data_IF_735327120645
#
_entry.id   IF_735327120645
#
_cell.length_a   1.000
_cell.length_b   1.000
_cell.length_c   1.000
_cell.angle_alpha   90.00
_cell.angle_beta   90.00
_cell.angle_gamma   90.00
#
_symmetry.space_group_name_H-M   'P 1'
#
loop_
_entity.id
_entity.type
_entity.pdbx_description
1 polymer ?
#
# COMPACT_ATOMS: atom_id res chain seq x y z
N UNK A 1 -8.60 -32.87 -5.75
CA UNK A 1 -9.19 -32.37 -6.98
C UNK A 1 -10.74 -31.30 -6.42
N UNK A 2 -11.90 -32.50 -5.45
CA UNK A 2 -13.22 -32.14 -5.51
C UNK A 2 -13.07 -29.96 -4.43
N UNK A 3 -11.88 -30.33 -3.56
CA UNK A 3 -11.88 -29.28 -2.68
C UNK A 3 -11.03 -28.27 -3.49
N UNK A 4 -10.34 -28.39 -4.05
CA UNK A 4 -9.30 -27.58 -4.83
C UNK A 4 -10.09 -26.43 -5.88
N UNK A 5 -11.24 -27.34 -7.04
CA UNK A 5 -12.19 -26.43 -7.44
C UNK A 5 -13.24 -25.90 -6.73
N UNK A 6 -13.30 -26.24 -5.72
CA UNK A 6 -14.64 -25.31 -4.94
C UNK A 6 -13.64 -24.21 -4.20
N UNK A 7 -12.78 -24.15 -3.94
CA UNK A 7 -11.61 -23.18 -3.63
C UNK A 7 -11.56 -21.87 -4.64
N UNK A 8 -11.54 -22.53 -6.28
CA UNK A 8 -11.09 -21.58 -7.43
C UNK A 8 -12.90 -20.52 -7.68
N UNK A 9 -13.76 -21.40 -7.18
CA UNK A 9 -15.12 -21.06 -7.42
C UNK A 9 -14.88 -19.60 -6.08
N UNK A 10 -14.92 -19.97 -4.97
CA UNK A 10 -14.89 -19.27 -4.01
C UNK A 10 -13.85 -17.85 -4.31
N UNK A 11 -12.56 -17.98 -4.77
CA UNK A 11 -11.58 -16.78 -4.84
C UNK A 11 -12.28 -16.17 -6.23
N UNK A 12 -12.87 -16.64 -7.05
CA UNK A 12 -13.33 -15.81 -8.23
C UNK A 12 -14.69 -15.37 -8.12
N UNK A 13 -15.78 -16.20 -7.02
CA UNK A 13 -16.54 -15.36 -6.38
C UNK A 13 -16.42 -13.95 -5.40
N UNK A 14 -15.20 -14.09 -4.55
CA UNK A 14 -14.80 -13.04 -4.17
C UNK A 14 -14.02 -12.11 -4.66
N UNK A 15 -13.24 -12.15 -5.71
CA UNK A 15 -12.97 -11.08 -6.67
C UNK A 15 -14.18 -10.51 -7.39
N UNK A 16 -14.81 -10.93 -8.06
CA UNK A 16 -16.11 -10.42 -8.59
C UNK A 16 -16.52 -9.68 -8.05
N UNK A 17 -16.97 -10.05 -6.55
CA UNK A 17 -17.63 -9.30 -5.79
C UNK A 17 -16.91 -8.20 -5.01
N UNK A 18 -15.65 -8.22 -4.77
CA UNK A 18 -15.11 -7.13 -4.44
C UNK A 18 -14.52 -5.92 -5.86
N UNK A 19 -14.50 -6.60 -7.30
CA UNK A 19 -14.72 -6.12 -8.49
C UNK A 19 -15.94 -4.88 -8.47
N UNK A 20 -16.90 -5.22 -8.26
CA UNK A 20 -18.14 -4.53 -8.25
C UNK A 20 -18.53 -4.01 -7.59
N UNK A 21 -18.01 -4.15 -6.07
CA UNK A 21 -18.13 -3.41 -5.20
C UNK A 21 -17.07 -1.97 -5.31
N UNK A 22 -15.57 -2.01 -6.20
CA UNK A 22 -14.89 -1.38 -6.14
C UNK A 22 -15.68 -0.28 -7.55
N UNK A 23 -15.83 -0.80 -8.13
CA UNK A 23 -16.64 0.41 -9.16
C UNK A 23 -17.42 1.08 -9.08
N UNK A 24 -18.62 0.17 -8.22
CA UNK A 24 -19.68 0.76 -8.06
C UNK A 24 -20.33 1.91 -6.98
N UNK A 25 -19.47 1.41 -5.58
CA UNK A 25 -19.25 2.20 -4.37
C UNK A 25 -17.86 2.58 -3.87
N UNK A 26 -16.43 1.82 -3.94
CA UNK A 26 -15.66 2.73 -3.73
C UNK A 26 -15.56 4.37 -3.91
N UNK A 27 -15.68 4.51 -5.63
CA UNK A 27 -15.33 5.94 -5.72
C UNK A 27 -15.89 6.85 -4.82
N UNK A 28 -17.26 6.67 -4.20
CA UNK A 28 -18.12 7.54 -3.70
C UNK A 28 -17.59 7.87 -2.39
N UNK A 29 -17.23 6.74 -1.58
CA UNK A 29 -16.32 6.61 -0.47
C UNK A 29 -15.07 7.54 -0.63
N UNK A 30 -14.28 6.83 -1.84
CA UNK A 30 -13.21 7.40 -1.80
C UNK A 30 -12.95 9.14 -2.04
N UNK A 31 -14.24 9.91 -2.41
CA UNK A 31 -14.33 10.95 -2.73
C UNK A 31 -14.49 11.53 -2.00
N UNK A 32 -15.58 11.41 -1.23
CA UNK A 32 -16.47 11.60 0.25
C UNK A 32 -15.11 11.77 1.21
N UNK A 33 -14.59 10.95 1.16
CA UNK A 33 -12.91 10.80 2.08
C UNK A 33 -11.82 12.17 1.43
N UNK A 34 -11.73 12.54 0.27
CA UNK A 34 -10.62 12.89 -0.47
C UNK A 34 -11.23 14.71 -0.38
N UNK A 35 -12.83 14.78 -0.51
CA UNK A 35 -12.94 16.23 -0.34
C UNK A 35 -12.80 16.97 0.93
N UNK A 36 -13.48 16.12 2.00
CA UNK A 36 -13.56 16.48 3.17
C UNK A 36 -12.79 16.87 3.93
N UNK A 37 -11.17 16.27 3.21
CA UNK A 37 -10.24 16.38 3.69
C UNK A 37 -9.49 17.32 3.13
N UNK A 38 -9.86 17.54 2.31
CA UNK A 38 -8.99 19.17 1.43
C UNK A 38 -10.10 20.16 1.81
N UNK A 39 -11.49 20.24 2.41
CA UNK A 39 -12.28 21.51 2.27
C UNK A 39 -12.16 21.70 3.56
N UNK A 40 -11.62 21.03 4.90
CA UNK A 40 -11.06 20.99 5.82
C UNK A 40 -10.05 22.04 6.25
N UNK A 41 -8.93 21.32 5.55
CA UNK A 41 -7.64 21.99 5.48
C UNK A 41 -7.47 23.38 5.06
N UNK A 42 -8.26 23.81 3.87
CA UNK A 42 -8.36 25.13 3.26
C UNK A 42 -9.43 25.89 3.94
N UNK A 43 -10.53 25.68 5.11
CA UNK A 43 -10.96 26.48 5.61
C UNK A 43 -12.60 27.33 4.40
N UNK A 44 -12.10 27.34 3.09
CA UNK A 44 -12.73 27.68 2.14
C UNK A 44 -12.05 27.00 0.79
N UNK A 45 -12.37 27.40 -0.36
CA UNK A 45 -11.37 26.44 -1.51
C UNK A 45 -10.50 27.92 -2.08
N UNK A 46 -10.74 28.78 -1.90
CA UNK A 46 -10.19 30.32 -2.49
C UNK A 46 -8.39 30.03 -1.09
N UNK A 47 -7.89 29.21 -0.90
CA UNK A 47 -6.65 29.33 -0.47
C UNK A 47 -5.69 28.02 -1.06
N UNK A 48 -6.54 27.44 -1.51
CA UNK A 48 -5.27 26.01 -2.63
C UNK A 48 -4.37 26.35 -2.89
N UNK A 49 -3.14 26.01 -2.60
CA UNK A 49 -1.87 26.07 -2.82
C UNK A 49 -1.32 24.67 -3.93
N UNK A 50 -0.70 24.73 -4.61
CA UNK A 50 0.02 23.56 -5.19
C UNK A 50 0.26 22.31 -4.43
N UNK A 51 0.66 22.89 -2.87
CA UNK A 51 0.69 21.28 -2.36
C UNK A 51 -1.10 20.52 -2.18
N UNK A 52 -1.96 21.51 -1.67
CA UNK A 52 -3.44 21.08 -1.63
C UNK A 52 -3.38 19.99 -3.48
N UNK A 53 -3.49 20.97 -4.21
CA UNK A 53 -3.35 20.38 -5.37
C UNK A 53 -2.49 19.30 -5.73
N UNK A 54 -1.53 19.51 -5.74
CA UNK A 54 -0.63 17.64 -5.62
C UNK A 54 -1.44 17.06 -5.14
N UNK A 55 -2.22 16.54 -3.71
CA UNK A 55 -3.00 15.96 -2.86
C UNK A 55 -4.01 15.43 -3.93
N UNK A 56 -4.53 16.22 -4.70
CA UNK A 56 -6.24 16.34 -5.12
C UNK A 56 -5.30 15.60 -6.57
N UNK A 57 -4.56 15.72 -7.05
CA UNK A 57 -4.67 15.44 -8.47
C UNK A 57 -4.22 13.74 -8.26
N UNK A 58 -3.09 13.66 -7.02
CA UNK A 58 -2.61 12.11 -6.63
C UNK A 58 -3.53 11.39 -6.37
N UNK A 59 -4.70 11.61 -5.70
CA UNK A 59 -5.70 11.02 -5.33
C UNK A 59 -6.92 10.92 -6.14
N UNK A 60 -7.15 11.88 -7.88
CA UNK A 60 -7.68 11.62 -8.71
C UNK A 60 -7.42 10.50 -9.66
N UNK A 61 -6.13 10.58 -9.56
CA UNK A 61 -5.38 10.00 -10.54
C UNK A 61 -5.36 8.24 -10.17
N UNK A 62 -5.40 8.55 -8.52
CA UNK A 62 -5.86 6.90 -7.89
C UNK A 62 -7.36 6.39 -7.94
N UNK A 63 -8.22 7.11 -7.99
CA UNK A 63 -9.37 6.81 -8.35
C UNK A 63 -9.62 6.33 -9.13
N UNK A 64 -8.84 6.89 -10.88
CA UNK A 64 -9.28 6.10 -11.93
C UNK A 64 -8.84 4.96 -11.85
N UNK A 65 -7.17 4.27 -11.14
CA UNK A 65 -6.75 3.78 -10.78
C UNK A 65 -7.63 2.40 -10.08
N UNK A 66 -8.44 3.07 -9.72
CA UNK A 66 -9.03 2.00 -8.75
C UNK A 66 -10.15 1.18 -9.09
N UNK A 67 -10.65 2.58 -10.27
CA UNK A 67 -11.78 1.88 -10.95
C UNK A 67 -11.44 1.02 -11.96
N UNK A 68 -10.68 1.43 -12.34
CA UNK A 68 -9.72 0.09 -13.65
C UNK A 68 -9.45 -1.18 -12.71
N UNK A 69 -9.04 -0.73 -11.79
CA UNK A 69 -8.92 -2.14 -10.90
C UNK A 69 -10.24 -3.08 -10.43
N UNK A 70 -11.26 -2.43 -10.32
CA UNK A 70 -12.55 -3.04 -10.31
C UNK A 70 -13.21 -3.78 -11.28
N UNK A 71 -13.15 -3.01 -12.80
CA UNK A 71 -13.30 -3.80 -13.81
C UNK A 71 -12.61 -5.22 -14.00
N UNK A 72 -11.06 -4.64 -13.78
CA UNK A 72 -10.31 -5.61 -13.94
C UNK A 72 -10.03 -7.13 -13.29
N UNK A 73 -10.40 -6.88 -11.89
CA UNK A 73 -10.72 -8.33 -10.98
C UNK A 73 -12.44 -8.47 -11.51
N UNK A 74 -13.46 -7.81 -11.73
CA UNK A 74 -14.54 -8.51 -12.32
C UNK A 74 -14.19 -9.25 -13.59
N UNK A 75 -13.66 -8.54 -14.50
CA UNK A 75 -12.84 -9.59 -15.91
C UNK A 75 -12.38 -10.88 -15.29
N UNK A 76 -11.29 -10.39 -14.73
CA UNK A 76 -10.43 -11.81 -14.31
C UNK A 76 -11.10 -12.74 -13.38
N UNK A 77 -12.59 -12.69 -13.33
CA UNK A 77 -13.33 -13.85 -12.11
C UNK A 77 -13.17 -14.96 -12.63
N UNK A 78 -13.87 -14.73 -14.41
CA UNK A 78 -14.09 -15.64 -15.30
C UNK A 78 -12.93 -16.50 -15.67
N UNK A 79 -11.60 -16.37 -15.35
CA UNK A 79 -10.33 -16.75 -15.45
C UNK A 79 -10.06 -17.64 -14.45
N UNK A 80 -10.04 -16.69 -12.78
CA UNK A 80 -10.45 -17.42 -12.13
C UNK A 80 -11.41 -19.45 -11.80
N UNK A 81 -12.64 -18.49 -12.11
CA UNK A 81 -13.93 -19.30 -12.32
C UNK A 81 -13.73 -20.91 -13.27
N UNK A 82 -12.51 -20.91 -14.12
CA UNK A 82 -12.03 -21.46 -14.97
C UNK A 82 -10.83 -22.33 -14.49
N UNK A 83 -10.27 -21.78 -13.57
CA UNK A 83 -9.11 -22.16 -12.67
C UNK A 83 -7.86 -22.13 -13.38
N UNK A 84 -7.87 -20.85 -14.76
CA UNK A 84 -6.33 -20.04 -15.34
C UNK A 84 -5.78 -19.76 -14.20
N UNK A 85 -4.08 -20.69 -13.68
CA UNK A 85 -3.29 -19.77 -13.35
C UNK A 85 -2.44 -18.58 -13.35
N UNK A 86 -2.54 -18.28 -14.60
CA UNK A 86 -2.06 -16.75 -14.47
C UNK A 86 -3.08 -15.81 -13.83
N UNK A 87 -4.24 -16.01 -13.93
CA UNK A 87 -5.46 -14.94 -13.13
C UNK A 87 -5.09 -14.90 -11.70
N UNK A 88 -4.28 -16.04 -11.04
CA UNK A 88 -3.35 -15.96 -9.68
C UNK A 88 -3.32 -14.50 -9.38
N UNK A 89 -1.96 -14.66 -9.79
CA UNK A 89 -0.75 -13.55 -9.53
C UNK A 89 -1.78 -12.11 -10.08
N UNK A 90 -2.10 -11.91 -11.01
CA UNK A 90 -2.62 -10.61 -11.14
C UNK A 90 -4.14 -10.34 -10.31
N UNK A 91 -4.94 -11.36 -9.83
CA UNK A 91 -5.89 -11.09 -8.85
C UNK A 91 -5.13 -10.50 -7.30
N UNK A 92 -3.90 -10.80 -7.39
CA UNK A 92 -2.98 -10.41 -5.84
C UNK A 92 -2.50 -9.35 -6.13
N UNK A 93 -2.46 -8.85 -7.41
CA UNK A 93 -1.96 -7.27 -7.43
C UNK A 93 -2.96 -6.45 -7.67
N UNK A 94 -3.88 -6.99 -8.20
CA UNK A 94 -5.21 -5.97 -8.35
C UNK A 94 -6.16 -5.89 -7.03
N UNK A 95 -6.04 -6.98 -6.13
CA UNK A 95 -6.94 -6.91 -4.53
C UNK A 95 -5.88 -5.71 -3.78
N UNK A 96 -4.27 -6.01 -3.78
CA UNK A 96 -3.23 -4.97 -3.59
C UNK A 96 -3.65 -4.03 -3.26
N UNK A 97 -3.47 -2.98 -4.59
CA UNK A 97 -3.83 -1.69 -5.07
C UNK A 97 -4.63 -0.97 -4.12
N UNK A 98 -5.94 -1.25 -3.95
CA UNK A 98 -7.00 -0.48 -2.69
C UNK A 98 -6.32 -0.73 -1.38
N UNK A 99 -6.07 -2.02 -0.64
CA UNK A 99 -6.14 -1.76 0.54
C UNK A 99 -4.36 -1.19 0.52
N UNK A 100 -3.50 -0.65 -0.71
CA UNK A 100 -2.39 -0.35 -0.14
C UNK A 100 -2.97 1.95 -0.50
N UNK A 101 -4.02 2.29 -0.92
CA UNK A 101 -4.11 3.34 -0.98
C UNK A 101 -5.18 3.96 -0.28
N UNK A 102 -5.70 3.36 -0.39
CA UNK A 102 -7.17 3.57 0.57
C UNK A 102 -6.72 3.47 2.24
N UNK A 103 -5.63 3.23 2.18
CA UNK A 103 -5.20 2.54 3.62
C UNK A 103 -4.67 3.81 3.88
N UNK A 104 -3.87 4.35 3.07
CA UNK A 104 -3.04 6.22 3.26
C UNK A 104 -4.49 6.86 3.44
N UNK A 105 -5.11 7.27 2.48
CA UNK A 105 -6.41 8.30 2.31
C UNK A 105 -7.22 8.29 3.97
N UNK A 106 -7.16 6.93 4.30
CA UNK A 106 -7.97 7.20 5.61
C UNK A 106 -7.21 7.31 6.46
N UNK A 107 -6.17 7.01 6.67
CA UNK A 107 -4.99 7.57 7.82
C UNK A 107 -5.02 9.02 7.50
N UNK A 108 -5.06 9.94 6.49
CA UNK A 108 -5.37 11.12 6.62
C UNK A 108 -6.60 11.51 7.12
N UNK A 109 -7.50 11.08 6.88
CA UNK A 109 -9.08 11.26 7.39
C UNK A 109 -8.78 11.09 8.61
N UNK A 110 -8.25 9.71 9.43
CA UNK A 110 -8.56 9.80 10.89
C UNK A 110 -7.93 10.67 11.73
N UNK A 111 -6.57 10.84 11.27
CA UNK A 111 -5.41 12.11 11.74
C UNK A 111 -6.27 13.76 11.85
N UNK A 112 -7.19 13.88 10.93
CA UNK A 112 -7.42 14.94 10.76
C UNK A 112 -8.69 15.42 10.73
N UNK A 113 -9.84 14.47 11.16
CA UNK A 113 -11.49 14.33 11.45
C UNK A 113 -12.01 13.33 13.09
N UNK A 114 -10.68 12.51 13.30
CA UNK A 114 -10.99 11.90 14.89
C UNK A 114 -12.23 10.69 14.10
N UNK A 115 -12.67 10.24 13.13
CA UNK A 115 -13.77 9.95 12.77
C UNK A 115 -13.10 8.40 11.79
N UNK A 116 -14.34 7.40 11.39
CA UNK A 116 -14.15 6.61 11.01
C UNK A 116 -14.19 6.86 9.32
N UNK A 117 -13.24 6.38 8.85
CA UNK A 117 -12.79 7.09 7.31
C UNK A 117 -13.74 6.19 6.29
N UNK A 118 -14.54 6.55 5.32
CA UNK A 118 -15.21 5.87 4.69
C UNK A 118 -14.59 5.24 3.83
N UNK A 119 -13.22 5.92 3.16
CA UNK A 119 -12.53 4.80 2.12
C UNK A 119 -11.60 4.01 2.92
N UNK A 120 -11.77 3.51 4.18
CA UNK A 120 -11.03 2.16 5.46
C UNK A 120 -12.16 1.02 4.56
N UNK A 121 -13.32 1.24 4.27
CA UNK A 121 -14.77 -0.01 3.70
C UNK A 121 -14.00 -0.82 2.62
N UNK A 122 -13.17 0.05 1.57
CA UNK A 122 -12.78 -0.47 0.57
C UNK A 122 -11.30 -1.07 1.03
N UNK A 123 -10.36 -0.62 1.97
CA UNK A 123 -9.02 -0.92 2.37
C UNK A 123 -9.14 -2.30 2.79
N UNK A 124 -9.94 -2.51 3.86
CA UNK A 124 -10.62 -3.32 4.44
C UNK A 124 -11.52 -4.49 3.53
N UNK A 125 -12.44 -4.55 2.72
CA UNK A 125 -12.92 -4.98 1.74
C UNK A 125 -11.35 -6.05 0.93
N UNK A 126 -10.39 -5.45 0.60
CA UNK A 126 -9.83 -5.83 -0.45
C UNK A 126 -8.94 -6.38 0.34
N UNK A 127 -8.06 -5.92 1.29
CA UNK A 127 -7.22 -6.90 2.34
C UNK A 127 -7.65 -8.39 2.67
N UNK A 128 -9.18 -8.26 3.15
CA UNK A 128 -9.52 -9.21 3.25
C UNK A 128 -9.42 -10.38 2.52
N UNK A 129 -10.06 -10.00 1.69
CA UNK A 129 -10.67 -10.50 -0.53
C UNK A 129 -8.95 -11.14 -0.36
N UNK A 130 -7.92 -10.20 -0.22
CA UNK A 130 -6.16 -10.85 -0.61
C UNK A 130 -6.14 -11.89 0.04
N UNK A 131 -6.27 -11.90 1.66
CA UNK A 131 -6.08 -12.68 2.52
C UNK A 131 -6.56 -14.04 1.91
N UNK A 132 -8.23 -14.45 2.04
CA UNK A 132 -8.73 -14.92 1.27
C UNK A 132 -8.35 -15.82 -0.18
N UNK A 133 -7.88 -15.23 -0.75
CA UNK A 133 -7.11 -15.32 -1.82
C UNK A 133 -5.99 -16.19 -1.50
N UNK A 134 -4.88 -15.72 -0.90
CA UNK A 134 -3.71 -16.00 -0.26
C UNK A 134 -3.66 -18.09 0.57
N UNK A 135 -5.08 -17.63 1.32
CA UNK A 135 -4.74 -19.02 2.28
C UNK A 135 -5.89 -20.08 1.24
N UNK A 136 -6.78 -19.89 0.75
CA UNK A 136 -7.56 -20.44 -0.27
C UNK A 136 -6.72 -21.27 -1.79
N UNK A 137 -5.53 -20.59 -2.22
CA UNK A 137 -4.58 -21.29 -3.15
C UNK A 137 -4.24 -22.41 -2.37
N UNK A 138 -3.76 -23.49 -3.50
CA UNK A 138 -3.13 -24.80 -3.01
C UNK A 138 -2.10 -24.57 -2.84
N UNK A 139 -1.40 -24.61 -1.37
CA UNK A 139 -0.16 -24.49 -0.83
C UNK A 139 0.12 -25.07 0.55
N UNK A 140 1.01 -25.83 0.67
CA UNK A 140 1.43 -26.45 2.30
C UNK A 140 0.84 -24.90 2.93
N UNK A 141 0.45 -25.76 4.39
CA UNK A 141 -0.05 -24.81 5.48
C UNK A 141 1.30 -23.90 5.66
N UNK A 142 2.70 -24.22 5.70
CA UNK A 142 3.95 -23.74 6.33
C UNK A 142 4.10 -21.95 5.12
N UNK A 143 4.16 -22.51 4.12
CA UNK A 143 4.36 -21.51 2.69
C UNK A 143 2.93 -20.61 2.81
N UNK A 144 1.86 -20.83 2.95
CA UNK A 144 0.40 -20.12 3.56
C UNK A 144 0.76 -19.55 4.57
N UNK A 145 1.63 -19.26 5.33
CA UNK A 145 1.67 -19.02 6.35
C UNK A 145 2.87 -17.70 6.55
N UNK A 146 3.56 -18.32 5.96
CA UNK A 146 4.94 -17.31 5.16
C UNK A 146 4.41 -16.64 4.20
N UNK A 147 3.31 -16.50 3.23
CA UNK A 147 3.39 -15.78 2.53
C UNK A 147 2.50 -14.93 3.06
N UNK A 148 1.09 -15.05 3.83
CA UNK A 148 0.64 -14.13 4.55
C UNK A 148 1.56 -13.27 5.22
N UNK A 149 2.69 -13.44 6.00
CA UNK A 149 3.43 -12.71 6.53
C UNK A 149 4.26 -11.89 5.69
N UNK A 150 4.85 -12.41 4.70
CA UNK A 150 5.58 -11.63 3.45
C UNK A 150 4.02 -10.70 2.90
N UNK A 151 3.17 -11.68 2.22
CA UNK A 151 2.97 -10.16 1.57
C UNK A 151 2.00 -9.01 2.06
N UNK A 152 1.80 -9.63 3.32
CA UNK A 152 0.94 -8.60 4.48
C UNK A 152 2.28 -7.46 4.32
N UNK A 153 3.73 -7.73 4.94
CA UNK A 153 4.79 -6.72 5.02
C UNK A 153 4.74 -6.14 4.00
N UNK A 154 4.66 -6.85 2.66
CA UNK A 154 5.09 -5.91 1.38
C UNK A 154 3.67 -4.85 0.72
N UNK A 155 2.38 -5.54 1.43
CA UNK A 155 1.14 -4.28 1.09
C UNK A 155 1.21 -3.31 2.52
N UNK A 156 1.93 -2.95 3.58
CA UNK A 156 1.94 -1.92 4.95
C UNK A 156 3.16 -1.64 3.88
N UNK A 157 4.70 -1.82 3.64
CA UNK A 157 5.45 -1.38 2.97
C UNK A 157 4.97 -0.15 1.45
N UNK A 158 4.04 -0.82 1.23
CA UNK A 158 3.43 -0.05 -0.30
C UNK A 158 2.62 0.52 0.41
N UNK A 159 1.78 0.67 1.05
CA UNK A 159 0.73 1.65 1.80
C UNK A 159 1.57 2.98 1.99
N UNK A 160 2.64 2.85 3.10
CA UNK A 160 3.56 3.30 3.52
C UNK A 160 4.35 4.21 3.01
N UNK A 161 4.85 3.67 1.14
CA UNK A 161 4.97 4.22 0.15
C UNK A 161 4.12 5.18 -0.13
N UNK A 162 2.96 4.76 -0.71
CA UNK A 162 2.09 5.52 -1.04
C UNK A 162 1.40 7.04 -0.61
N UNK A 163 1.61 6.75 1.26
CA UNK A 163 1.36 7.88 2.07
C UNK A 163 2.18 9.03 1.74
N UNK A 164 3.84 8.60 2.00
CA UNK A 164 5.24 9.41 2.41
C UNK A 164 5.09 10.06 0.71
N UNK A 165 5.29 9.42 0.08
CA UNK A 165 5.55 10.12 -1.30
C UNK A 165 4.53 11.59 -2.05
N UNK A 166 2.69 11.30 -1.67
CA UNK A 166 2.73 12.59 -1.51
C UNK A 166 2.31 13.50 -0.54
N UNK A 167 2.69 12.68 0.50
CA UNK A 167 3.20 13.77 1.39
C UNK A 167 4.35 14.63 1.33
N UNK A 168 5.65 13.95 0.43
CA UNK A 168 6.89 14.43 0.25
C UNK A 168 6.65 15.65 -0.67
N UNK A 169 5.62 15.02 -1.55
CA UNK A 169 5.11 16.28 -3.47
C UNK A 169 4.61 17.26 -2.30
N UNK A 170 3.94 17.45 -1.60
CA UNK A 170 2.59 18.45 -1.27
C UNK A 170 3.51 19.07 -0.24
N UNK A 171 4.73 18.86 0.59
CA UNK A 171 5.47 19.86 1.98
C UNK A 171 6.58 20.50 0.12
N UNK A 172 7.26 19.79 -0.44
CA UNK A 172 8.16 20.27 -1.59
C UNK A 172 7.11 21.49 -2.39
N UNK A 173 5.94 21.12 -2.67
CA UNK A 173 4.89 22.08 -4.04
C UNK A 173 4.68 23.31 -3.10
N UNK A 174 3.90 23.12 -1.55
CA UNK A 174 3.67 24.15 -0.91
C UNK A 174 4.58 25.09 -0.44
N UNK A 175 6.27 25.13 -0.30
CA UNK A 175 7.02 26.09 -0.84
C UNK A 175 8.47 25.52 -0.93
N UNK A 176 8.94 25.48 -2.42
CA UNK A 176 10.17 25.28 -3.13
C UNK A 176 11.53 25.87 -2.19
N UNK A 177 11.35 26.88 -2.00
CA UNK A 177 12.25 27.88 -0.97
C UNK A 177 12.64 26.95 0.00
N UNK A 178 11.68 26.82 0.89
CA UNK A 178 12.35 25.94 1.83
C UNK A 178 12.31 24.71 2.03
N UNK A 179 11.49 24.18 0.96
CA UNK A 179 12.67 22.71 0.56
C UNK A 179 13.33 22.62 0.27
N UNK A 180 14.57 23.71 -0.44
CA UNK A 180 15.42 23.52 -0.91
C UNK A 180 16.42 23.96 0.19
N UNK A 181 16.16 25.15 0.96
CA UNK A 181 17.29 25.86 2.11
C UNK A 181 17.06 25.25 3.77
N UNK A 182 15.72 23.92 3.74
CA UNK A 182 15.56 23.70 5.05
C UNK A 182 15.78 22.31 5.15
N UNK A 183 17.57 21.86 5.69
CA UNK A 183 17.39 20.44 5.55
C UNK A 183 16.24 19.69 5.79
N UNK A 184 15.25 20.13 6.64
CA UNK A 184 14.28 18.88 7.55
C UNK A 184 13.41 18.40 6.54
N UNK A 185 13.33 19.67 5.57
CA UNK A 185 12.32 19.39 3.89
C UNK A 185 13.08 18.98 2.75
N UNK A 186 14.47 19.53 3.08
CA UNK A 186 15.14 19.08 1.83
C UNK A 186 15.24 17.82 1.71
N UNK A 187 15.67 16.54 2.55
CA UNK A 187 15.29 15.39 2.62
C UNK A 187 14.00 14.52 1.51
N UNK A 188 13.02 15.42 1.74
CA UNK A 188 12.07 14.91 0.95
C UNK A 188 12.21 14.91 -0.49
N UNK A 189 13.07 15.55 -0.89
CA UNK A 189 13.20 15.66 -2.17
C UNK A 189 14.07 14.32 -2.62
N UNK A 190 14.46 13.68 -1.97
CA UNK A 190 15.26 12.12 -1.87
C UNK A 190 13.92 11.20 -1.49
N UNK A 191 13.62 11.19 -0.47
CA UNK A 191 12.71 10.30 0.19
C UNK A 191 11.33 10.34 -0.44
N UNK A 192 10.54 11.15 -1.27
CA UNK A 192 9.39 11.06 -1.98
C UNK A 192 9.93 10.48 -2.84
N UNK A 193 10.76 10.45 -4.26
CA UNK A 193 10.96 9.38 -4.79
C UNK A 193 10.99 8.12 -4.36
N UNK A 194 11.98 7.61 -3.75
CA UNK A 194 12.07 6.29 -3.13
C UNK A 194 10.88 5.30 -2.51
N UNK A 195 10.20 6.66 -1.85
CA UNK A 195 9.06 6.14 -1.68
C UNK A 195 8.02 5.57 -2.42
N UNK A 196 7.84 6.10 -3.25
CA UNK A 196 7.35 6.07 -5.26
C UNK A 196 7.93 4.38 -5.38
N UNK A 197 8.95 4.59 -5.29
CA UNK A 197 9.95 3.25 -5.77
C UNK A 197 9.37 1.93 -5.10
N UNK A 198 8.99 2.31 -3.86
CA UNK A 198 8.30 1.28 -2.66
C UNK A 198 7.11 0.01 -3.19
N UNK A 199 6.36 1.28 -3.78
CA UNK A 199 5.21 1.13 -4.16
C UNK A 199 5.40 0.12 -5.37
N UNK A 200 5.86 0.14 -6.53
CA UNK A 200 5.96 -0.10 -7.70
C UNK A 200 7.01 -1.44 -7.54
N UNK A 201 7.86 -1.70 -6.52
CA UNK A 201 8.46 -2.54 -5.94
C UNK A 201 7.76 -3.52 -5.30
N UNK A 202 7.08 -3.00 -4.58
CA UNK A 202 6.07 -3.58 -3.69
C UNK A 202 4.96 -4.65 -5.20
N UNK A 203 4.42 -4.05 -5.76
CA UNK A 203 3.33 -4.45 -6.29
C UNK A 203 4.11 -5.57 -7.54
N UNK A 204 5.34 -5.71 -7.79
CA UNK A 204 5.95 -6.11 -8.52
C UNK A 204 6.34 -7.31 -8.11
N UNK A 205 6.84 -7.08 -6.77
CA UNK A 205 7.27 -8.25 -5.60
C UNK A 205 5.63 -8.78 -5.64
N UNK A 206 4.87 -8.73 -4.95
CA UNK A 206 3.68 -9.45 -4.94
C UNK A 206 3.02 -10.57 -6.42
N UNK A 207 3.51 -9.37 -7.72
CA UNK A 207 3.25 -10.24 -9.04
C UNK A 207 4.24 -11.42 -9.17
N UNK A 208 5.32 -11.60 -8.87
CA UNK A 208 6.62 -12.68 -8.92
C UNK A 208 6.49 -13.58 -8.41
N UNK A 209 6.43 -13.04 -6.32
CA UNK A 209 6.21 -14.25 -5.61
C UNK A 209 5.05 -14.71 -5.70
N UNK A 210 3.67 -14.46 -6.29
CA UNK A 210 2.80 -15.10 -6.47
C UNK A 210 2.64 -16.28 -7.40
N UNK A 211 3.87 -16.19 -8.44
CA UNK A 211 4.08 -16.57 -9.41
C UNK A 211 5.67 -17.80 -9.00
N UNK A 212 6.03 -17.37 -7.53
CA UNK A 212 7.19 -17.94 -7.34
C UNK A 212 8.77 -17.84 -8.10
N UNK A 213 8.59 -16.84 -8.39
CA UNK A 213 9.79 -16.11 -9.75
C UNK A 213 11.21 -15.85 -8.03
N UNK A 214 12.35 -16.11 -8.70
CA UNK A 214 13.21 -15.74 -7.83
C UNK A 214 13.64 -14.00 -7.93
N UNK A 215 12.98 -13.45 -9.51
CA UNK A 215 12.99 -12.10 -9.49
C UNK A 215 12.19 -10.97 -8.32
N UNK A 216 10.74 -12.26 -7.85
CA UNK A 216 9.93 -11.75 -6.69
C UNK A 216 10.76 -11.48 -5.65
N UNK A 217 11.55 -12.21 -5.56
CA UNK A 217 12.43 -12.13 -3.85
C UNK A 217 13.11 -11.18 -3.81
N UNK A 218 13.96 -11.05 -4.94
CA UNK A 218 14.97 -9.67 -5.22
C UNK A 218 14.31 -8.69 -5.11
N UNK A 219 13.01 -8.57 -5.65
CA UNK A 219 11.91 -7.19 -5.42
C UNK A 219 11.77 -6.83 -4.40
N UNK A 220 11.48 -7.71 -3.58
CA UNK A 220 10.86 -8.08 -1.95
C UNK A 220 12.18 -7.44 -1.05
N UNK A 221 13.55 -7.96 -1.12
CA UNK A 221 14.37 -7.38 -0.74
C UNK A 221 14.67 -5.96 -1.11
N UNK A 222 14.35 -5.42 -2.39
CA UNK A 222 14.59 -4.30 -2.24
C UNK A 222 13.75 -3.26 -2.09
N UNK A 223 12.01 -3.69 -2.18
CA UNK A 223 11.51 -3.06 -1.25
C UNK A 223 11.73 -2.57 0.32
N UNK A 224 12.28 -3.55 0.68
CA UNK A 224 12.30 -3.59 2.40
C UNK A 224 13.89 -2.70 2.52
N UNK A 225 14.99 -2.70 1.07
CA UNK A 225 15.92 -1.85 1.76
C UNK A 225 15.85 -0.21 1.43
N UNK A 226 14.75 -0.03 -0.29
CA UNK A 226 14.56 1.36 -0.30
C UNK A 226 13.59 1.92 0.30
N UNK A 227 12.86 1.30 1.43
CA UNK A 227 12.15 2.19 2.65
C UNK A 227 12.88 2.48 3.76
N UNK A 228 14.18 1.70 3.93
CA UNK A 228 14.79 1.88 5.60
C UNK A 228 16.02 3.06 4.69
N UNK A 229 15.85 3.06 3.61
CA UNK A 229 16.67 4.49 2.75
C UNK A 229 16.31 5.62 2.38
N UNK A 230 15.02 5.43 2.60
CA UNK A 230 13.75 6.63 2.09
C UNK A 230 13.75 7.31 3.56
N UNK A 231 13.35 6.25 4.52
CA UNK A 231 12.14 6.60 6.09
C UNK A 231 13.34 6.83 6.67
N UNK A 232 14.60 6.34 7.51
CA UNK A 232 15.43 6.12 8.79
C UNK A 232 15.55 7.49 8.10
N UNK A 233 16.39 8.43 7.36
CA UNK A 233 16.94 9.58 6.92
C UNK A 233 15.92 10.35 7.14
N UNK A 234 14.82 10.46 7.16
CA UNK A 234 13.39 11.40 6.88
C UNK A 234 13.12 11.55 8.68
N UNK A 235 12.91 10.48 9.03
CA UNK A 235 13.27 10.44 10.54
C UNK A 235 14.51 11.01 11.28
N UNK A 236 15.32 11.12 11.19
CA UNK A 236 16.50 12.09 11.58
C UNK A 236 16.51 13.17 11.56
N UNK A 237 15.76 13.90 10.21
CA UNK A 237 15.47 14.99 9.68
C UNK A 237 14.72 15.61 10.17
N UNK A 238 13.40 14.68 10.88
CA UNK A 238 11.61 15.09 10.61
C UNK A 238 11.46 14.94 12.32
N UNK A 239 12.43 14.27 13.49
CA UNK A 239 11.69 13.26 14.12
C UNK A 239 10.33 13.79 14.97
N UNK A 240 10.15 15.40 15.29
CA UNK A 240 9.21 15.99 16.41
C UNK A 240 7.87 15.77 15.24
N UNK A 241 8.26 16.22 13.54
CA UNK A 241 7.30 16.76 12.98
C UNK A 241 6.25 15.23 12.35
N UNK A 242 6.58 14.38 13.19
CA UNK A 242 5.99 13.23 12.31
C UNK A 242 5.81 12.17 13.17
N UNK A 243 5.73 12.58 14.23
CA UNK A 243 5.10 11.92 15.25
C UNK A 243 3.69 11.34 15.21
N UNK A 244 3.36 10.22 15.60
CA UNK A 244 1.88 10.16 15.81
C UNK A 244 1.04 9.87 16.90
N UNK A 245 1.78 10.54 17.73
CA UNK A 245 1.38 10.97 19.67
C UNK A 245 0.45 11.71 19.04
N UNK A 246 -0.58 11.62 19.78
CA UNK A 246 -2.06 13.11 19.75
C UNK A 246 -1.22 14.12 20.40
N UNK A 247 -1.15 15.74 20.07
CA UNK A 247 -0.50 16.87 20.56
C UNK A 247 -1.19 16.63 22.27
N UNK A 248 -0.28 16.60 23.59
CA UNK A 248 -0.44 16.58 24.49
C UNK A 248 -1.14 15.36 25.49
N UNK A 249 -0.95 14.32 25.10
CA UNK A 249 -0.54 13.13 25.46
C UNK A 249 -0.01 12.80 25.94
N UNK A 250 1.15 12.03 25.05
CA UNK A 250 2.28 11.14 25.33
C UNK A 250 3.50 12.26 24.75
N UNK A 251 4.26 12.05 25.38
CA UNK A 251 5.93 12.98 24.58
C UNK A 251 6.15 12.29 23.23
N UNK A 252 6.30 12.84 22.31
CA UNK A 252 6.64 12.75 21.01
C UNK A 252 7.99 11.88 21.11
N UNK A 253 8.39 10.80 20.83
CA UNK A 253 9.53 9.97 20.95
C UNK A 253 9.58 9.78 19.47
N UNK A 254 10.84 9.14 19.08
CA UNK A 254 11.57 8.60 17.80
C UNK A 254 11.07 7.60 17.28
N UNK A 255 10.55 6.53 18.43
CA UNK A 255 9.57 5.60 18.01
C UNK A 255 8.12 5.68 17.68
N UNK A 256 7.68 7.10 17.75
CA UNK A 256 6.24 7.11 17.63
C UNK A 256 6.47 7.89 16.36
N UNK A 257 7.50 8.03 15.17
CA UNK A 257 7.28 8.16 14.25
C UNK A 257 7.00 7.60 13.25
N UNK A 258 6.76 7.84 11.91
CA UNK A 258 5.76 6.97 10.97
C UNK A 258 6.86 7.02 10.25
N UNK A 259 8.09 7.96 9.87
CA UNK A 259 9.61 7.32 9.14
C UNK A 259 9.72 6.02 10.08
N UNK A 260 10.07 6.30 11.01
CA UNK A 260 10.76 4.96 12.04
C UNK A 260 10.26 4.10 12.02
N UNK A 261 8.88 3.88 11.80
CA UNK A 261 8.23 2.57 11.79
C UNK A 261 8.19 1.83 10.43
N UNK A 262 8.41 2.79 9.10
CA UNK A 262 8.40 2.43 7.92
C UNK A 262 9.65 1.77 7.46
N UNK A 263 10.91 2.25 8.04
CA UNK A 263 12.14 2.25 8.30
C UNK A 263 12.21 0.66 8.95
N UNK A 264 11.69 0.45 10.49
CA UNK A 264 11.90 -0.84 10.94
C UNK A 264 11.08 -2.03 10.04
N UNK A 265 10.34 -1.80 9.66
CA UNK A 265 8.98 -2.72 8.93
C UNK A 265 9.89 -3.22 7.52
N UNK A 266 10.73 -1.91 6.65
CA UNK A 266 11.61 -2.62 5.82
C UNK A 266 12.61 -3.26 6.52
N UNK A 267 13.48 -3.04 7.57
CA UNK A 267 14.21 -3.90 8.06
C UNK A 267 13.42 -5.22 8.06
N UNK A 268 12.32 -5.77 8.94
CA UNK A 268 12.17 -6.84 9.39
C UNK A 268 11.57 -7.77 8.06
N UNK A 269 11.24 -7.12 7.39
CA UNK A 269 10.98 -7.85 5.49
C UNK A 269 12.42 -8.28 5.03
N UNK A 270 13.54 -7.70 5.09
CA UNK A 270 14.77 -7.87 4.58
C UNK A 270 15.03 -8.89 5.69
N UNK A 271 15.20 -8.52 6.60
CA UNK A 271 15.59 -9.88 7.83
C UNK A 271 14.77 -11.15 7.71
N UNK A 272 13.60 -11.53 7.27
CA UNK A 272 12.62 -12.51 6.79
C UNK A 272 13.35 -12.75 6.06
N UNK A 273 13.65 -12.29 4.70
CA UNK A 273 13.99 -12.84 3.56
C UNK A 273 14.81 -13.17 3.69
N UNK A 274 16.00 -13.08 4.02
CA UNK A 274 17.54 -13.57 4.09
C UNK A 274 17.46 -14.96 4.60
N UNK A 275 16.15 -14.96 5.24
CA UNK A 275 16.69 -16.48 5.89
C UNK A 275 16.14 -17.97 4.85
N UNK A 276 17.46 -18.29 4.60
CA UNK A 276 17.17 -19.37 3.48
C UNK A 276 16.03 -20.32 3.82
N UNK A 277 15.78 -20.59 4.78
CA UNK A 277 14.08 -22.17 4.34
C UNK A 277 13.45 -20.81 4.29
N UNK A 278 13.05 -19.61 4.38
CA UNK A 278 12.12 -18.84 3.49
C UNK A 278 12.19 -18.89 2.06
N UNK A 279 13.18 -18.31 1.81
CA UNK A 279 13.45 -18.56 0.23
C UNK A 279 13.29 -19.82 -0.53
N UNK A 280 13.73 -20.69 0.11
CA UNK A 280 13.42 -22.24 -0.98
C UNK A 280 12.04 -22.31 -0.23
N UNK A 281 10.92 -22.03 0.29
CA UNK A 281 10.05 -22.08 0.36
C UNK A 281 8.49 -20.88 -0.46
N UNK A 282 9.28 -19.67 -0.59
CA UNK A 282 9.10 -18.57 -1.38
C UNK A 282 9.02 -19.07 -3.26
N UNK A 283 10.44 -19.23 -3.25
CA UNK A 283 10.81 -19.67 -4.83
C UNK A 283 10.79 -20.97 -5.46
N UNK A 284 10.11 -21.33 -6.63
CA UNK A 284 10.86 -22.46 -7.31
C UNK A 284 12.71 -22.19 -7.45
N UNK A 285 13.19 -23.45 -6.99
CA UNK A 285 14.80 -22.91 -7.10
C UNK A 285 14.54 -23.57 -8.96
N UNK A 286 15.61 -22.80 -9.34
CA UNK A 286 15.31 -22.49 -10.86
C UNK A 286 15.00 -23.61 -11.97
N UNK A 287 14.66 -23.37 -13.06
CA UNK A 287 14.17 -23.72 -14.29
C UNK A 287 15.98 -23.51 -14.64
#
# INVERSE_FOLDING_TARGET
MKEEKINWKIMAAAVLLVGLFVVFVSPGLFDTTMSQLIMKQSKQATTLNAGHLSRLYVGSLYSGVEMLVGLALAAISAALYTEKKWAWPIAMVLLSIPAIANGYIGLGWLENLKQFPPAYITFFLSLIAFWVLLFLKENDKKVKHLMFWIYTLLGMLGAQGFMLFPHALRVILKSPADALLNPANAVLLRTGPMMFMVVILAVLAIYNLSQRKVAGWYMAILTGAVMVFGAFPAHYARPLVASLVPKGTLAASVFTSTYWMAGLQGIILVVLLLIPSFKALLVDEAE
#
